data_IF_503236209623
#
_entry.id   IF_503236209623
#
_cell.length_a   1.000
_cell.length_b   1.000
_cell.length_c   1.000
_cell.angle_alpha   90.00
_cell.angle_beta   90.00
_cell.angle_gamma   90.00
#
_symmetry.space_group_name_H-M   'P 1'
#
loop_
_entity.id
_entity.type
_entity.pdbx_description
1 polymer ?
#
# COMPACT_ATOMS: atom_id res chain seq x y z
N UNK A 1 -15.96 0.82 -10.55
CA UNK A 1 -15.89 1.25 -9.30
C UNK A 1 -16.46 2.60 -8.88
N UNK A 2 -17.60 3.11 -7.97
CA UNK A 2 -17.79 4.20 -8.35
C UNK A 2 -16.77 5.44 -7.93
N UNK A 3 -16.49 6.09 -8.80
CA UNK A 3 -15.45 7.55 -8.24
C UNK A 3 -15.85 8.18 -7.30
N UNK A 4 -16.80 7.96 -6.38
CA UNK A 4 -16.95 8.85 -5.34
C UNK A 4 -16.94 7.70 -4.23
N UNK A 5 -16.46 6.37 -4.18
CA UNK A 5 -16.26 5.32 -2.68
C UNK A 5 -15.07 6.22 -2.27
N UNK A 6 -15.26 6.11 -1.30
CA UNK A 6 -14.18 7.12 -0.93
C UNK A 6 -13.57 5.96 0.55
N UNK A 7 -14.33 4.75 0.43
CA UNK A 7 -13.91 3.80 1.56
C UNK A 7 -12.45 3.27 1.98
N UNK A 8 -11.69 3.00 0.96
CA UNK A 8 -10.10 2.69 1.13
C UNK A 8 -9.55 4.05 1.28
N UNK A 9 -9.64 5.27 0.59
CA UNK A 9 -9.10 6.34 1.02
C UNK A 9 -9.37 6.91 2.53
N UNK A 10 -10.32 6.51 3.10
CA UNK A 10 -10.35 6.67 4.47
C UNK A 10 -9.81 6.19 5.24
N UNK A 11 -9.89 4.92 5.09
CA UNK A 11 -9.07 3.35 5.67
C UNK A 11 -7.15 4.20 5.58
N UNK A 12 -6.91 4.32 4.64
CA UNK A 12 -5.56 5.16 4.59
C UNK A 12 -5.18 6.02 5.45
N UNK A 13 -6.05 7.39 5.57
CA UNK A 13 -6.56 8.08 6.29
C UNK A 13 -6.58 7.67 7.73
N UNK A 14 -6.99 6.40 7.86
CA UNK A 14 -7.41 5.69 9.40
C UNK A 14 -5.75 5.61 10.06
N UNK A 15 -4.95 4.72 8.83
CA UNK A 15 -3.88 4.73 9.78
C UNK A 15 -2.93 6.05 10.02
N UNK A 16 -3.35 7.10 8.98
CA UNK A 16 -2.10 8.03 9.54
C UNK A 16 -2.53 8.86 10.78
N UNK A 17 -4.01 8.74 11.05
CA UNK A 17 -4.71 9.03 12.19
C UNK A 17 -4.66 8.10 13.70
N UNK A 18 -4.06 6.93 13.09
CA UNK A 18 -3.58 5.98 14.31
C UNK A 18 -2.45 6.33 14.54
N UNK A 19 -1.55 6.84 13.54
CA UNK A 19 0.32 6.87 13.80
C UNK A 19 0.15 8.10 14.45
N UNK A 20 -0.40 9.42 14.23
CA UNK A 20 -0.65 10.51 14.96
C UNK A 20 -1.05 10.33 16.26
N UNK A 21 -1.77 9.67 17.16
CA UNK A 21 -2.36 9.37 17.90
C UNK A 21 -1.59 8.48 19.09
N UNK A 22 -1.06 7.78 18.18
CA UNK A 22 0.29 6.77 19.41
C UNK A 22 1.36 7.18 19.74
N UNK A 23 1.59 8.66 18.73
CA UNK A 23 2.80 9.47 18.93
C UNK A 23 2.14 10.18 19.69
N UNK A 24 1.18 10.62 20.23
CA UNK A 24 0.29 11.96 20.83
C UNK A 24 1.32 13.10 20.58
N UNK A 25 1.25 13.35 19.39
CA UNK A 25 1.69 14.55 18.32
C UNK A 25 1.15 16.11 18.61
N UNK A 26 -0.40 15.68 19.09
CA UNK A 26 -0.85 17.09 18.48
C UNK A 26 -2.28 16.81 19.76
N UNK A 27 -2.22 18.10 20.46
CA UNK A 27 -2.82 18.10 21.76
C UNK A 27 -4.70 18.10 21.22
N UNK A 28 -5.49 17.71 22.06
CA UNK A 28 -7.37 17.47 21.77
C UNK A 28 -7.66 16.83 20.12
N UNK A 29 -6.39 15.03 19.75
CA UNK A 29 -6.65 14.40 18.85
C UNK A 29 -7.76 14.21 18.31
N UNK A 30 -8.33 13.99 19.63
CA UNK A 30 -9.32 12.98 19.38
C UNK A 30 -10.68 14.19 19.24
N UNK A 31 -10.87 15.22 19.32
CA UNK A 31 -11.73 16.13 18.63
C UNK A 31 -11.14 16.32 16.80
N UNK A 32 -10.03 16.35 16.71
CA UNK A 32 -9.34 16.73 15.28
C UNK A 32 -9.91 15.63 14.72
N UNK A 33 -9.67 14.58 14.78
CA UNK A 33 -9.45 13.53 14.14
C UNK A 33 -10.84 13.09 12.99
N UNK A 34 -11.11 12.61 11.92
CA UNK A 34 -12.41 12.59 11.41
C UNK A 34 -13.14 11.04 11.18
N UNK A 35 -11.74 10.18 11.02
CA UNK A 35 -11.82 8.37 11.29
C UNK A 35 -11.95 8.20 12.43
N UNK A 36 -11.82 6.48 12.77
CA UNK A 36 -12.60 5.62 13.60
C UNK A 36 -11.31 5.12 13.78
N UNK A 37 -10.35 5.42 14.44
CA UNK A 37 -8.97 4.66 14.61
C UNK A 37 -9.27 3.31 15.47
N UNK A 38 -10.59 2.92 16.19
CA UNK A 38 -10.51 1.94 16.80
C UNK A 38 -11.07 0.52 16.00
N UNK A 39 -11.15 0.98 14.58
CA UNK A 39 -11.61 -0.17 13.44
C UNK A 39 -9.90 -0.92 12.93
N UNK A 40 -8.65 -0.34 13.85
CA UNK A 40 -7.60 -1.11 13.81
C UNK A 40 -7.42 -1.76 15.37
N UNK A 41 -7.73 -3.08 15.22
CA UNK A 41 -8.56 -4.15 16.34
C UNK A 41 -7.44 -4.15 17.19
N UNK A 42 -5.79 -4.16 16.79
CA UNK A 42 -4.69 -4.79 17.28
C UNK A 42 -3.43 -3.77 17.92
N UNK A 43 -3.12 -3.48 18.81
CA UNK A 43 -2.27 -2.74 19.63
C UNK A 43 -1.02 -3.22 18.27
N UNK A 44 0.02 -1.72 17.62
CA UNK A 44 0.86 -2.13 16.70
C UNK A 44 1.83 -1.14 17.67
N UNK A 45 2.98 -1.26 16.37
CA UNK A 45 4.16 -0.44 16.50
C UNK A 45 4.08 0.53 15.85
N UNK A 46 4.63 1.93 15.71
CA UNK A 46 4.91 2.70 14.87
C UNK A 46 5.04 1.89 13.32
N UNK A 47 5.62 1.33 13.14
CA UNK A 47 6.31 0.89 11.99
C UNK A 47 5.51 0.21 11.36
N UNK A 48 4.90 -0.93 12.38
CA UNK A 48 3.63 -1.68 11.52
C UNK A 48 2.29 -1.33 11.24
N UNK A 49 2.00 0.22 11.58
CA UNK A 49 1.28 1.03 11.48
C UNK A 49 1.95 1.84 9.98
N UNK A 50 2.83 2.24 9.52
CA UNK A 50 3.65 2.90 8.31
C UNK A 50 3.68 1.65 7.43
N UNK A 51 3.92 0.18 7.46
CA UNK A 51 4.11 -0.47 6.93
C UNK A 51 2.84 -1.04 6.26
N UNK A 52 1.89 -0.95 7.29
CA UNK A 52 0.52 -1.39 6.65
C UNK A 52 -0.48 -0.39 5.79
N UNK A 53 0.13 1.14 6.16
CA UNK A 53 -0.42 1.79 5.11
C UNK A 53 0.59 1.91 4.11
N UNK A 54 1.95 1.23 3.76
CA UNK A 54 2.14 1.48 2.73
C UNK A 54 1.30 -0.08 1.75
N UNK A 55 1.67 -1.07 2.26
CA UNK A 55 0.85 -2.08 1.69
C UNK A 55 -0.76 -1.33 0.92
N UNK A 56 -1.35 -0.79 1.92
CA UNK A 56 -2.97 -0.22 1.26
C UNK A 56 -2.81 0.38 0.40
N UNK A 57 -1.95 1.67 0.21
CA UNK A 57 -1.50 2.37 -1.18
C UNK A 57 -0.95 1.56 -1.99
N UNK A 58 0.05 0.51 -2.02
CA UNK A 58 -0.06 -0.58 -2.99
C UNK A 58 -0.68 -1.22 -3.11
N UNK A 59 -1.63 -1.64 -2.83
CA UNK A 59 -3.09 -2.54 -3.11
C UNK A 59 -3.94 -1.32 -4.09
N UNK A 60 -4.07 -0.38 -3.29
CA UNK A 60 -4.93 0.32 -4.20
C UNK A 60 -4.41 1.81 -5.80
N UNK A 61 -3.11 1.90 -5.45
CA UNK A 61 -2.39 2.65 -5.83
C UNK A 61 -1.02 2.12 -6.77
N UNK A 62 -0.45 0.80 -6.33
CA UNK A 62 0.80 0.09 -6.85
C UNK A 62 0.69 -0.76 -8.07
N UNK A 63 -0.53 -1.17 -7.32
CA UNK A 63 -0.69 -2.59 -8.74
C UNK A 63 -0.91 -2.53 -10.27
N UNK A 64 -0.47 -3.25 -11.43
CA UNK A 64 -0.81 -2.76 -12.59
C UNK A 64 -2.37 -2.85 -13.00
N UNK A 65 -3.18 -3.85 -12.21
CA UNK A 65 -4.63 -3.48 -12.23
C UNK A 65 -5.41 -1.96 -11.88
N UNK A 66 -4.35 -2.02 -10.70
CA UNK A 66 -4.95 -0.04 -10.01
C UNK A 66 -4.58 0.67 -11.11
N UNK A 67 -3.19 0.85 -12.07
CA UNK A 67 -2.72 1.94 -12.68
C UNK A 67 -4.00 1.92 -13.99
N UNK A 68 -4.62 0.97 -14.77
CA UNK A 68 -5.47 0.97 -15.91
C UNK A 68 -6.67 1.56 -15.83
N UNK A 69 -7.08 1.95 -14.29
CA UNK A 69 -8.72 2.43 -14.22
C UNK A 69 -8.96 3.04 -13.46
N UNK A 70 -7.90 3.94 -12.78
CA UNK A 70 -8.62 5.34 -12.29
C UNK A 70 -8.22 6.32 -13.10
N UNK A 71 -9.28 7.18 -13.37
CA UNK A 71 -9.64 8.49 -14.17
C UNK A 71 -8.73 9.64 -13.12
N UNK A 72 -8.72 10.64 -14.27
CA UNK A 72 -8.14 11.94 -13.90
C UNK A 72 -8.82 12.35 -12.29
N UNK A 73 -10.36 12.12 -12.92
CA UNK A 73 -11.36 12.59 -11.63
C UNK A 73 -11.61 11.79 -10.34
N UNK A 74 -11.34 10.40 -10.93
CA UNK A 74 -11.02 9.39 -9.07
C UNK A 74 -9.43 10.50 -8.51
N UNK A 75 -8.58 10.53 -9.16
CA UNK A 75 -7.57 11.07 -8.29
C UNK A 75 -7.77 12.76 -7.69
N UNK A 76 -8.63 13.48 -8.54
CA UNK A 76 -8.76 14.83 -8.18
C UNK A 76 -9.54 14.42 -7.11
N UNK A 77 -10.36 13.67 -6.68
CA UNK A 77 -11.58 13.51 -5.85
C UNK A 77 -10.80 13.34 -4.61
N UNK A 78 -10.12 12.39 -4.42
CA UNK A 78 -8.81 12.05 -3.57
C UNK A 78 -7.92 13.28 -2.41
N UNK A 79 -7.53 13.68 -3.79
CA UNK A 79 -6.62 15.15 -3.60
C UNK A 79 -7.35 16.30 -2.87
N UNK A 80 -8.58 16.25 -3.20
CA UNK A 80 -9.74 17.30 -2.22
C UNK A 80 -9.76 16.59 -1.00
N UNK A 81 -10.14 15.38 -0.87
CA UNK A 81 -10.40 14.73 0.27
C UNK A 81 -9.39 15.14 1.36
N UNK A 82 -8.31 14.40 0.63
CA UNK A 82 -7.05 14.94 1.53
C UNK A 82 -6.72 16.12 1.97
N UNK A 83 -6.92 17.05 1.10
CA UNK A 83 -6.92 18.52 1.82
C UNK A 83 -7.73 18.68 2.88
N UNK A 84 -9.36 18.64 2.37
CA UNK A 84 -10.21 18.57 3.81
C UNK A 84 -10.06 18.54 4.74
N UNK A 85 -9.15 16.75 4.78
CA UNK A 85 -9.02 16.40 6.15
C UNK A 85 -7.79 17.11 6.86
N UNK A 86 -6.78 17.52 6.18
CA UNK A 86 -6.06 18.40 6.59
C UNK A 86 -5.86 19.74 6.93
N UNK A 87 -7.12 20.28 6.03
CA UNK A 87 -7.57 21.82 6.96
C UNK A 87 -8.36 21.28 8.74
N UNK A 88 -9.25 20.44 8.57
CA UNK A 88 -10.04 19.98 9.64
C UNK A 88 -9.19 19.49 10.63
N UNK A 89 -8.27 19.06 10.51
CA UNK A 89 -7.66 18.24 11.54
C UNK A 89 -6.27 19.84 12.37
N UNK A 90 -6.28 20.98 11.71
CA UNK A 90 -5.82 21.69 11.75
C UNK A 90 -4.61 21.27 12.36
N UNK A 91 -3.64 20.92 11.40
CA UNK A 91 -2.11 20.44 11.71
C UNK A 91 -1.01 21.74 11.35
N UNK A 92 -0.56 21.87 12.57
CA UNK A 92 0.52 23.29 12.21
C UNK A 92 1.75 22.52 11.62
N UNK A 93 2.45 22.99 10.51
CA UNK A 93 3.85 22.31 9.69
C UNK A 93 4.95 22.95 11.18
N UNK A 94 4.68 23.64 12.22
CA UNK A 94 6.23 24.03 12.76
C UNK A 94 5.62 22.74 14.27
N UNK A 95 4.94 22.15 13.83
CA UNK A 95 4.52 21.24 15.17
C UNK A 95 4.61 20.04 15.29
N UNK A 96 4.77 19.55 13.74
CA UNK A 96 5.35 17.98 12.82
C UNK A 96 6.54 17.56 13.22
N UNK A 97 6.44 16.51 13.63
CA UNK A 97 7.70 15.58 13.55
C UNK A 97 8.38 15.62 11.60
N UNK A 98 9.72 15.38 11.65
CA UNK A 98 9.74 15.13 10.19
C UNK A 98 9.69 13.81 9.79
N UNK A 99 9.36 12.83 10.12
CA UNK A 99 8.62 11.74 9.59
C UNK A 99 7.47 11.74 9.31
N UNK A 100 6.32 12.36 10.30
CA UNK A 100 4.94 12.85 9.53
C UNK A 100 5.00 13.58 8.74
N UNK A 101 5.81 14.78 8.49
CA UNK A 101 6.26 15.72 7.12
C UNK A 101 6.09 14.80 6.02
N UNK A 102 6.94 14.08 6.11
CA UNK A 102 7.19 12.88 4.96
C UNK A 102 6.31 11.94 4.66
N UNK A 103 5.59 11.03 5.82
CA UNK A 103 4.57 10.57 5.41
C UNK A 103 3.57 11.36 4.83
N UNK A 104 3.14 12.02 5.29
CA UNK A 104 2.57 13.13 4.33
C UNK A 104 2.59 13.29 2.97
N UNK A 105 3.61 13.96 2.41
CA UNK A 105 3.89 13.77 1.24
C UNK A 105 4.31 12.84 0.60
N UNK A 106 4.44 11.56 0.83
CA UNK A 106 4.53 10.28 -0.12
C UNK A 106 2.67 10.11 -0.16
N UNK A 107 2.28 10.14 1.12
CA UNK A 107 1.09 9.98 0.68
C UNK A 107 0.23 10.68 -0.50
N UNK A 108 0.50 12.11 0.19
CA UNK A 108 0.07 13.05 -1.13
C UNK A 108 0.76 12.71 -2.57
N UNK A 109 1.80 11.72 -3.06
CA UNK A 109 2.70 12.16 -4.37
C UNK A 109 1.27 10.80 -4.60
N UNK A 110 1.44 10.04 -3.96
CA UNK A 110 0.25 8.24 -4.09
C UNK A 110 -0.74 9.08 -4.64
N UNK A 111 -1.81 9.41 -4.28
CA UNK A 111 -2.76 9.96 -4.44
C UNK A 111 -3.09 11.00 -5.57
N UNK A 112 -1.99 11.94 -5.93
CA UNK A 112 -1.65 12.89 -7.10
C UNK A 112 -2.02 12.31 -8.35
N UNK A 113 -1.09 11.39 -8.44
CA UNK A 113 -0.61 10.97 -9.81
C UNK A 113 -0.59 9.28 -9.78
N UNK A 114 -0.52 8.57 -11.10
CA UNK A 114 0.04 7.06 -11.26
C UNK A 114 1.54 6.82 -11.10
N UNK A 115 2.75 8.08 -11.49
CA UNK A 115 4.04 7.63 -11.41
C UNK A 115 4.47 7.58 -9.26
N UNK A 116 3.42 8.85 -8.67
CA UNK A 116 3.20 8.12 -7.05
C UNK A 116 2.91 6.43 -6.82
N UNK A 117 2.29 6.14 -7.13
CA UNK A 117 1.59 4.78 -7.42
C UNK A 117 2.91 3.68 -7.53
N UNK A 118 3.69 4.48 -8.95
CA UNK A 118 4.71 3.34 -9.31
C UNK A 118 5.73 2.98 -8.29
N UNK A 119 6.48 4.35 -7.68
CA UNK A 119 6.91 4.00 -6.80
C UNK A 119 6.94 3.42 -5.29
N UNK A 120 5.64 3.78 -4.49
CA UNK A 120 5.16 2.92 -3.65
C UNK A 120 5.70 1.10 -4.15
N UNK A 121 5.11 0.91 -5.42
CA UNK A 121 5.52 -0.74 -6.28
C UNK A 121 6.94 -0.76 -6.51
N UNK A 122 7.56 -0.41 -6.78
CA UNK A 122 9.21 0.12 -6.91
C UNK A 122 9.92 -0.25 -5.39
N UNK A 123 9.16 0.64 -4.29
CA UNK A 123 9.57 0.52 -2.87
C UNK A 123 9.63 -1.24 -2.07
N UNK A 124 8.56 -1.74 -2.71
CA UNK A 124 8.23 -2.54 -2.38
C UNK A 124 9.05 -3.87 -2.76
N UNK A 125 9.58 -4.05 -3.72
CA UNK A 125 10.47 -4.34 -4.69
C UNK A 125 11.81 -4.58 -4.31
N UNK A 126 12.25 -3.61 -3.92
CA UNK A 126 12.87 -2.89 -3.37
C UNK A 126 13.60 -2.90 -2.03
N UNK A 127 12.71 -3.89 -1.04
CA UNK A 127 12.53 -3.76 0.22
C UNK A 127 13.67 -4.77 0.70
N UNK A 128 14.10 -4.40 1.70
CA UNK A 128 15.08 -5.55 2.59
C UNK A 128 14.37 -6.87 2.96
N UNK A 129 15.24 -8.17 2.22
CA UNK A 129 14.65 -9.41 2.94
C UNK A 129 14.76 -9.36 4.34
N UNK A 130 13.26 -9.41 5.33
CA UNK A 130 14.09 -9.94 6.67
C UNK A 130 13.53 -11.08 7.25
N UNK A 131 12.93 -11.59 6.20
CA UNK A 131 12.98 -13.66 6.24
C UNK A 131 12.87 -14.11 4.61
N UNK A 132 13.63 -15.23 5.36
CA UNK A 132 13.90 -16.06 4.15
C UNK A 132 12.83 -16.29 3.43
N UNK A 133 12.55 -16.17 2.21
CA UNK A 133 11.42 -17.07 1.51
C UNK A 133 11.10 -18.57 1.74
N UNK A 134 9.89 -18.82 2.04
CA UNK A 134 9.38 -19.57 2.68
C UNK A 134 9.42 -20.26 3.89
N UNK A 135 10.19 -19.61 4.59
CA UNK A 135 10.22 -20.03 5.70
C UNK A 135 8.81 -19.61 7.05
N UNK A 136 8.25 -20.13 8.22
CA UNK A 136 7.76 -20.00 8.93
C UNK A 136 7.11 -18.54 9.29
N UNK A 137 8.17 -18.33 9.69
CA UNK A 137 8.42 -16.52 9.85
C UNK A 137 7.85 -15.66 8.90
N UNK A 138 8.83 -15.68 7.69
CA UNK A 138 7.56 -14.82 6.47
C UNK A 138 6.38 -15.61 6.32
N UNK A 139 5.80 -16.54 6.27
CA UNK A 139 4.70 -17.25 6.60
C UNK A 139 3.55 -16.65 7.10
N UNK A 140 3.71 -16.44 8.60
CA UNK A 140 3.52 -15.27 9.75
C UNK A 140 3.29 -14.20 9.46
N UNK A 141 4.53 -13.39 9.15
CA UNK A 141 4.99 -11.80 8.96
C UNK A 141 3.76 -11.37 7.73
N UNK A 142 3.55 -12.26 6.60
CA UNK A 142 2.64 -12.41 5.19
C UNK A 142 1.16 -12.65 5.92
N UNK A 143 1.09 -13.44 6.57
CA UNK A 143 -0.74 -13.40 7.06
C UNK A 143 -0.80 -11.87 8.07
N UNK A 144 0.14 -11.81 9.08
CA UNK A 144 -0.24 -10.67 9.90
C UNK A 144 -0.44 -9.56 8.81
N UNK A 145 0.61 -9.44 7.65
CA UNK A 145 0.45 -8.26 6.98
C UNK A 145 -0.96 -7.98 6.26
N UNK A 146 -1.31 -8.88 5.71
CA UNK A 146 -2.69 -9.42 4.70
C UNK A 146 -3.45 -9.18 5.61
N UNK A 147 -3.44 -9.96 6.86
CA UNK A 147 -4.59 -10.33 7.71
C UNK A 147 -5.21 -8.62 8.33
N UNK A 148 -3.85 -7.80 8.44
CA UNK A 148 -4.40 -6.80 8.81
C UNK A 148 -5.08 -6.04 7.83
N UNK A 149 -5.00 -5.74 6.76
CA UNK A 149 -5.72 -5.42 5.84
C UNK A 149 -7.22 -6.08 5.00
N UNK A 150 -6.98 -7.34 5.35
CA UNK A 150 -8.30 -7.64 4.96
C UNK A 150 -9.46 -8.06 6.51
N UNK A 151 -8.91 -7.74 7.75
CA UNK A 151 -9.83 -7.37 9.26
C UNK A 151 -10.42 -6.09 8.87
N UNK A 152 -9.58 -5.51 8.25
CA UNK A 152 -10.05 -3.66 8.03
C UNK A 152 -10.87 -3.97 6.75
N UNK A 153 -10.87 -4.55 5.63
CA UNK A 153 -11.71 -4.71 4.57
C UNK A 153 -12.59 -5.81 4.23
N UNK A 154 -12.58 -7.24 5.03
CA UNK A 154 -13.05 -7.99 5.02
C UNK A 154 -14.09 -8.86 5.94
N UNK A 155 -14.93 -7.97 6.51
CA UNK A 155 -16.03 -8.96 7.46
C UNK A 155 -16.94 -7.79 7.86
N UNK A 156 -17.16 -6.84 7.18
CA UNK A 156 -17.55 -5.88 8.39
C UNK A 156 -18.36 -4.70 6.96
N UNK A 157 -19.66 -5.22 6.58
CA UNK A 157 -20.90 -4.53 6.17
C UNK A 157 -21.18 -3.57 6.29
N UNK A 158 -21.13 -3.02 8.14
CA UNK A 158 -20.94 -2.20 8.84
C UNK A 158 -19.64 -0.78 8.79
N UNK A 159 -18.95 -1.35 7.45
CA UNK A 159 -17.78 -0.41 7.54
C UNK A 159 -18.16 0.69 5.88
N UNK A 160 -18.83 -0.19 5.33
CA UNK A 160 -19.25 1.16 4.08
C UNK A 160 -19.85 1.87 4.32
N UNK A 161 -20.44 2.10 5.00
CA UNK A 161 -21.71 3.43 5.26
C UNK A 161 -21.01 4.21 6.25
N UNK A 162 -19.84 4.53 6.76
CA UNK A 162 -19.15 4.88 7.77
C UNK A 162 -18.13 5.12 7.33
N UNK A 163 -17.39 4.40 6.66
CA UNK A 163 -16.31 5.16 5.29
C UNK A 163 -16.40 5.70 4.66
N UNK A 164 -17.37 5.63 3.74
CA UNK A 164 -18.03 6.35 2.23
C UNK A 164 -18.47 7.51 2.43
N UNK A 165 -17.65 8.22 3.33
CA UNK A 165 -18.00 9.91 3.62
C UNK A 165 -17.38 10.82 3.44
N UNK A 166 -17.37 11.77 3.18
CA UNK A 166 -16.54 13.15 2.79
C UNK A 166 -16.00 13.81 4.25
N UNK A 167 -15.13 14.12 4.07
CA UNK A 167 -14.00 14.76 4.94
C UNK A 167 -14.55 16.10 5.15
N UNK A 168 -14.90 16.63 6.12
CA UNK A 168 -15.25 17.82 6.79
C UNK A 168 -13.68 18.69 6.31
N UNK A 169 -14.33 20.14 5.86
CA UNK A 169 -13.04 21.13 6.17
C UNK A 169 -12.92 21.74 4.33
N UNK A 170 -12.17 23.00 4.33
CA UNK A 170 -11.87 23.57 3.20
C UNK A 170 -10.49 23.01 2.75
N UNK A 171 -10.84 22.46 1.37
CA UNK A 171 -9.67 22.12 0.46
C UNK A 171 -8.73 23.04 0.58
N UNK A 172 -8.83 24.37 0.03
CA UNK A 172 -8.00 25.52 -0.28
C UNK A 172 -7.33 25.76 0.83
N UNK A 173 -7.50 26.04 1.99
CA UNK A 173 -6.89 25.98 2.96
C UNK A 173 -6.03 24.91 3.33
N UNK A 174 -6.32 23.43 3.06
CA UNK A 174 -5.78 22.76 3.46
C UNK A 174 -4.58 21.75 2.45
N UNK A 175 -5.00 22.60 1.01
CA UNK A 175 -4.00 22.31 -0.16
C UNK A 175 -2.79 23.43 0.72
N UNK A 176 -2.92 24.22 1.32
CA UNK A 176 -2.10 25.99 1.29
C UNK A 176 -1.39 25.39 2.58
N UNK A 177 -2.03 24.83 4.09
CA UNK A 177 -1.32 23.95 4.94
C UNK A 177 -0.38 22.99 4.34
N UNK A 178 -0.95 22.12 3.41
CA UNK A 178 -0.04 20.99 3.00
C UNK A 178 1.16 21.21 2.12
N UNK A 179 1.26 22.66 1.15
CA UNK A 179 2.12 23.09 0.64
C UNK A 179 3.60 23.74 1.87
N UNK A 180 2.55 24.14 2.62
CA UNK A 180 3.82 24.95 3.36
C UNK A 180 4.82 23.56 4.90
N UNK A 181 3.75 22.74 4.58
CA UNK A 181 4.64 21.40 5.41
C UNK A 181 5.44 20.63 4.50
N UNK A 182 5.20 20.45 3.18
CA UNK A 182 6.27 20.02 1.83
C UNK A 182 7.66 21.14 1.09
N UNK A 183 6.70 22.42 1.49
CA UNK A 183 8.44 23.29 1.45
C UNK A 183 9.33 23.03 2.66
N UNK A 184 8.60 23.09 3.69
CA UNK A 184 9.55 22.55 4.74
C UNK A 184 10.42 21.35 4.72
N UNK A 185 10.68 20.34 4.00
CA UNK A 185 11.34 19.53 3.32
C UNK A 185 12.03 19.49 2.63
N UNK A 186 13.82 19.33 2.24
CA UNK A 186 14.41 19.47 0.84
C UNK A 186 13.88 18.38 0.25
N UNK A 187 14.06 18.24 -1.25
CA UNK A 187 13.50 17.76 -1.80
C UNK A 187 14.44 15.91 -1.91
N UNK A 188 15.96 15.92 -1.69
CA UNK A 188 16.67 15.09 -0.83
C UNK A 188 15.84 14.60 0.08
N UNK A 189 15.03 14.31 1.07
CA UNK A 189 14.60 13.85 1.95
C UNK A 189 13.26 13.68 1.61
N UNK A 190 12.65 13.87 0.60
CA UNK A 190 11.29 13.64 -0.02
C UNK A 190 11.41 12.03 -0.72
N UNK A 191 12.80 12.58 -1.46
CA UNK A 191 12.85 11.23 -2.32
C UNK A 191 13.60 9.93 -1.10
N UNK A 192 14.32 10.14 -0.30
CA UNK A 192 14.65 8.87 0.17
C UNK A 192 13.91 8.96 1.52
N UNK A 193 12.67 8.76 1.24
CA UNK A 193 11.65 8.67 2.21
C UNK A 193 10.66 7.21 1.99
N UNK A 194 10.96 5.68 2.66
CA UNK A 194 10.50 5.09 2.04
C UNK A 194 9.66 4.39 3.18
N UNK A 195 8.56 3.56 3.37
CA UNK A 195 8.23 2.87 4.19
C UNK A 195 8.26 1.54 5.01
N UNK A 196 9.05 1.01 3.67
CA UNK A 196 10.47 -0.03 4.21
C UNK A 196 11.71 0.07 3.93
N UNK A 197 12.80 -0.41 4.88
CA UNK A 197 14.15 -0.34 4.67
C UNK A 197 14.03 -1.18 3.53
N UNK A 198 15.22 -0.12 2.51
CA UNK A 198 15.48 -0.18 1.20
C UNK A 198 16.92 -1.14 0.83
N UNK A 199 17.18 -2.40 0.40
CA UNK A 199 18.11 -2.94 0.04
C UNK A 199 19.42 -1.98 -0.32
N UNK A 200 20.29 -1.80 0.10
CA UNK A 200 21.64 -1.03 0.03
C UNK A 200 22.24 -1.71 -1.40
N UNK A 201 23.07 -0.20 -2.12
CA UNK A 201 23.53 -0.79 -3.70
C UNK A 201 24.46 -2.07 -4.20
N UNK A 202 25.18 -2.45 -2.54
CA UNK A 202 25.78 -3.76 -2.69
C UNK A 202 24.97 -5.27 -2.89
N UNK A 203 23.94 -5.10 -2.37
CA UNK A 203 22.83 -6.31 -2.01
C UNK A 203 21.95 -6.30 -3.66
N UNK A 204 22.02 -5.23 -4.19
CA UNK A 204 20.86 -4.68 -5.32
C UNK A 204 21.81 -5.17 -6.52
N UNK A 205 23.19 -5.52 -6.46
CA UNK A 205 23.97 -5.98 -7.43
C UNK A 205 24.24 -7.65 -7.80
N UNK A 206 24.30 -7.78 -5.96
CA UNK A 206 24.19 -9.45 -5.80
C UNK A 206 23.12 -10.04 -6.36
N UNK A 207 22.07 -9.58 -6.07
CA UNK A 207 21.23 -10.27 -6.27
C UNK A 207 20.66 -10.65 -7.95
N UNK A 208 20.70 -9.34 -8.42
CA UNK A 208 20.95 -9.29 -9.81
C UNK A 208 21.65 -10.06 -10.49
N UNK A 209 22.81 -10.69 -10.19
CA UNK A 209 24.19 -10.97 -10.51
C UNK A 209 23.71 -12.72 -10.12
N UNK A 210 22.66 -13.18 -9.10
CA UNK A 210 22.26 -14.37 -8.81
C UNK A 210 21.15 -14.61 -9.36
N UNK A 211 20.40 -14.12 -10.09
CA UNK A 211 19.40 -14.17 -11.17
C UNK A 211 19.83 -14.57 -12.17
N UNK A 212 20.59 -13.52 -12.94
CA UNK A 212 21.42 -13.66 -14.20
C UNK A 212 22.05 -15.45 -13.79
N UNK A 213 22.56 -15.57 -13.02
CA UNK A 213 23.60 -16.55 -12.95
C UNK A 213 22.87 -17.88 -12.35
N UNK A 214 21.17 -17.80 -12.16
CA UNK A 214 20.59 -19.05 -12.28
C UNK A 214 19.65 -18.61 -13.53
N UNK A 215 19.38 -17.76 -14.56
CA UNK A 215 19.22 -17.83 -15.91
C UNK A 215 19.79 -18.90 -16.22
N UNK A 216 21.35 -18.65 -16.68
CA UNK A 216 22.35 -19.15 -17.14
C UNK A 216 22.12 -20.38 -17.10
N UNK A 217 22.17 -20.88 -15.44
CA UNK A 217 22.50 -22.29 -14.82
C UNK A 217 21.25 -23.19 -15.87
N UNK A 218 20.22 -22.40 -15.66
CA UNK A 218 18.98 -23.30 -15.86
C UNK A 218 19.03 -23.67 -17.65
N UNK A 219 19.68 -22.60 -18.10
CA UNK A 219 19.94 -22.35 -19.88
C UNK A 219 20.76 -23.49 -20.39
N UNK A 220 21.77 -23.39 -19.44
CA UNK A 220 23.05 -24.74 -19.71
C UNK A 220 22.53 -25.86 -19.20
N UNK A 221 21.71 -26.57 -18.23
CA UNK A 221 20.97 -27.43 -17.78
C UNK A 221 19.97 -27.76 -18.69
N UNK A 222 19.22 -26.90 -19.32
CA UNK A 222 18.55 -26.87 -20.58
C UNK A 222 19.42 -27.54 -22.10
N UNK A 223 20.51 -26.81 -22.23
CA UNK A 223 20.96 -27.38 -23.49
C UNK A 223 22.14 -28.39 -23.47
N UNK A 224 22.05 -28.96 -21.73
CA UNK A 224 22.84 -30.36 -21.91
C UNK A 224 21.64 -31.63 -22.03
N UNK A 225 20.58 -31.25 -21.64
CA UNK A 225 19.35 -31.98 -22.00
C UNK A 225 18.46 -32.39 -22.79
N UNK A 226 18.84 -32.05 -24.05
CA UNK A 226 19.03 -32.32 -25.65
C UNK A 226 18.87 -33.19 -26.26
N UNK A 227 19.04 -34.28 -25.49
CA UNK A 227 19.09 -35.94 -25.49
C UNK A 227 18.34 -36.59 -24.60
N UNK A 228 16.94 -36.11 -24.58
CA UNK A 228 15.48 -37.60 -24.67
C UNK A 228 14.42 -36.88 -24.47
N UNK A 229 13.48 -37.15 -25.17
CA UNK A 229 12.16 -36.39 -25.04
C UNK A 229 11.18 -36.54 -23.97
N UNK A 230 10.78 -35.80 -23.73
CA UNK A 230 10.20 -35.62 -22.08
C UNK A 230 8.16 -34.96 -22.35
N UNK A 231 7.48 -36.14 -22.37
CA UNK A 231 6.32 -35.93 -22.25
C UNK A 231 5.65 -34.69 -21.71
N UNK A 232 4.14 -35.05 -22.79
CA UNK A 232 3.36 -33.88 -22.28
C UNK A 232 2.71 -33.36 -21.19
N UNK A 233 2.71 -33.78 -19.74
CA UNK A 233 2.41 -34.29 -18.47
C UNK A 233 2.90 -32.48 -18.26
N UNK A 234 3.80 -32.50 -17.99
CA UNK A 234 4.35 -31.09 -17.14
C UNK A 234 3.91 -29.82 -17.70
N UNK A 235 3.51 -29.43 -18.81
CA UNK A 235 3.01 -28.24 -19.43
C UNK A 235 1.21 -28.58 -18.74
N UNK A 236 0.63 -29.16 -18.69
CA UNK A 236 -0.69 -29.45 -18.01
C UNK A 236 -0.52 -29.26 -16.69
N UNK A 237 0.76 -29.36 -15.39
CA UNK A 237 0.34 -29.22 -14.44
C UNK A 237 1.00 -27.62 -14.66
N UNK A 238 1.19 -26.87 -15.04
CA UNK A 238 1.70 -25.51 -14.56
C UNK A 238 0.30 -24.59 -15.04
N UNK A 239 -0.23 -24.78 -16.76
CA UNK A 239 -1.11 -24.42 -16.98
C UNK A 239 -2.52 -24.51 -15.99
N UNK A 240 -2.38 -25.95 -15.16
CA UNK A 240 -4.02 -26.67 -14.51
C UNK A 240 -3.62 -25.59 -12.73
N UNK A 241 -2.82 -24.92 -12.79
CA UNK A 241 -2.67 -24.57 -11.53
C UNK A 241 -2.85 -23.03 -11.51
N UNK A 242 -2.58 -22.52 -12.94
CA UNK A 242 -2.96 -21.12 -13.54
C UNK A 242 -4.73 -20.98 -13.26
N UNK A 243 -5.16 -21.99 -14.13
CA UNK A 243 -6.66 -22.47 -14.16
C UNK A 243 -7.22 -22.68 -13.44
N UNK A 244 -6.88 -23.19 -12.08
CA UNK A 244 -7.71 -23.28 -10.90
C UNK A 244 -7.49 -22.30 -10.05
N UNK A 245 -6.55 -21.61 -9.68
CA UNK A 245 -6.25 -19.98 -8.93
C UNK A 245 -7.04 -19.11 -9.65
N UNK A 246 -7.15 -19.13 -11.46
CA UNK A 246 -8.28 -18.00 -11.70
C UNK A 246 -10.12 -18.64 -11.53
N UNK A 247 -10.02 -20.28 -11.56
CA UNK A 247 -11.71 -20.53 -11.36
C UNK A 247 -12.37 -20.20 -9.56
N UNK A 248 -10.85 -20.47 -8.35
CA UNK A 248 -11.25 -19.85 -7.36
C UNK A 248 -11.51 -18.66 -7.01
N UNK A 249 -10.53 -17.82 -7.72
CA UNK A 249 -11.05 -16.61 -7.63
C UNK A 249 -12.10 -15.98 -8.35
N UNK A 250 -13.01 -16.71 -9.73
CA UNK A 250 -14.18 -16.30 -10.33
C UNK A 250 -15.21 -16.93 -9.66
N UNK A 251 -15.37 -18.18 -8.69
CA UNK A 251 -16.18 -18.62 -7.56
C UNK A 251 -16.37 -18.23 -6.60
N UNK A 252 -15.16 -17.37 -6.43
CA UNK A 252 -15.51 -16.35 -5.29
C UNK A 252 -16.50 -15.31 -5.54
N UNK A 253 -15.85 -14.99 -6.59
CA UNK A 253 -16.90 -13.53 -7.02
C UNK A 253 -17.87 -13.97 -7.27
N UNK A 254 -18.46 -14.96 -7.94
CA UNK A 254 -20.03 -15.69 -8.19
C UNK A 254 -20.74 -16.11 -6.86
N UNK A 255 -19.51 -16.64 -6.03
CA UNK A 255 -20.60 -16.77 -4.66
C UNK A 255 -21.01 -15.38 -3.99
N UNK A 256 -20.59 -14.32 -3.79
CA UNK A 256 -20.80 -13.08 -3.39
C UNK A 256 -21.72 -12.35 -4.36
N UNK A 257 -21.83 -12.84 -5.29
CA UNK A 257 -23.29 -12.69 -6.59
C UNK A 257 -24.19 -12.35 -6.41
N UNK A 258 -24.95 -14.09 -5.80
CA UNK A 258 -25.79 -14.27 -5.93
C UNK A 258 -26.40 -14.75 -4.08
N UNK A 259 -25.62 -14.16 -3.31
CA UNK A 259 -26.16 -13.67 -2.12
C UNK A 259 -26.75 -12.08 -1.83
N UNK A 260 -26.82 -11.45 -2.88
CA UNK A 260 -27.82 -10.23 -3.20
C UNK A 260 -29.12 -10.17 -4.06
#
# INVERSE_FOLDING_TARGET
MNNNDLTLFRMHITWIEKYIEQQKLLDNWQERKQTDTSLILHERTNESILESLGISLFIEFGTPKGKEKRSPAYLEIRKNEFYKWIDKTKIKPAELPKKLKLILVKFHEVIKDKEGGWKIFWEVENSEDKYEPNSPEYEEEMKNMYSSFYEAYGSREDWKGKLNKSFIGNSQQGKITFETIANSLSDSEKENFSFWPQKNSKELKESKINEEQQEETKTIELASEKEKPKNTKTILIIGGILIVSLVLIGGLFYYFKEEK
#
